data_IF_275236923192
#
_entry.id   IF_275236923192
#
_cell.length_a   1.000
_cell.length_b   1.000
_cell.length_c   1.000
_cell.angle_alpha   90.00
_cell.angle_beta   90.00
_cell.angle_gamma   90.00
#
_symmetry.space_group_name_H-M   'P 1'
#
loop_
_entity.id
_entity.type
_entity.pdbx_description
1 polymer ?
#
# COMPACT_ATOMS: atom_id res chain seq x y z
N UNK A 1 14.01 36.01 -2.09
CA UNK A 1 12.95 35.55 -2.52
C UNK A 1 12.44 34.21 -2.79
N UNK A 2 11.64 33.31 -1.76
CA UNK A 2 11.46 32.53 -2.07
C UNK A 2 10.53 32.11 -3.56
N UNK A 3 11.26 31.35 -4.72
CA UNK A 3 10.41 30.95 -5.79
C UNK A 3 9.13 30.36 -5.61
N UNK A 4 8.37 31.03 -6.25
CA UNK A 4 6.30 30.34 -5.74
C UNK A 4 6.46 29.78 -7.11
N UNK A 5 6.14 28.43 -6.56
CA UNK A 5 6.08 27.47 -8.17
C UNK A 5 4.85 28.10 -8.90
N UNK A 6 4.94 28.57 -10.29
CA UNK A 6 4.34 29.48 -10.70
C UNK A 6 3.18 28.49 -11.58
N UNK A 7 2.47 27.17 -10.67
CA UNK A 7 1.74 26.89 -11.26
C UNK A 7 1.09 25.64 -10.40
N UNK A 8 0.03 25.87 -9.34
CA UNK A 8 -0.63 25.01 -8.61
C UNK A 8 -1.64 24.22 -9.64
N UNK A 9 -1.29 22.65 -9.17
CA UNK A 9 -2.49 21.86 -9.86
C UNK A 9 -3.86 22.45 -9.89
N UNK A 10 -4.69 22.06 -11.03
CA UNK A 10 -5.73 22.54 -10.84
C UNK A 10 -6.47 20.88 -10.07
N UNK A 11 -8.01 21.08 -9.85
CA UNK A 11 -8.18 19.94 -8.86
C UNK A 11 -8.73 18.67 -10.16
N UNK A 12 -8.56 18.70 -11.26
CA UNK A 12 -8.75 17.72 -12.22
C UNK A 12 -7.63 16.87 -12.32
N UNK A 13 -6.09 17.98 -12.20
CA UNK A 13 -4.87 17.09 -12.26
C UNK A 13 -4.71 16.41 -10.66
N UNK A 14 -5.16 16.75 -9.85
CA UNK A 14 -5.21 16.25 -8.88
C UNK A 14 -5.50 14.83 -8.81
N UNK A 15 -6.53 14.85 -9.23
CA UNK A 15 -7.34 13.62 -9.11
C UNK A 15 -6.65 12.72 -10.04
N UNK A 16 -6.37 13.37 -11.48
CA UNK A 16 -5.61 12.54 -12.39
C UNK A 16 -4.23 11.77 -11.60
N UNK A 17 -3.51 12.53 -10.98
CA UNK A 17 -2.25 12.08 -10.13
C UNK A 17 -2.81 11.29 -9.34
N UNK A 18 -3.55 11.18 -8.49
CA UNK A 18 -3.87 10.18 -7.19
C UNK A 18 -4.20 8.59 -7.90
N UNK A 19 -5.56 8.97 -8.91
CA UNK A 19 -5.73 7.40 -9.57
C UNK A 19 -4.15 6.85 -11.07
N UNK A 20 -3.28 8.03 -11.33
CA UNK A 20 -2.63 7.15 -12.00
C UNK A 20 -1.63 6.85 -10.89
N UNK A 21 -1.28 7.11 -9.30
CA UNK A 21 -0.80 6.94 -8.61
C UNK A 21 -1.29 5.09 -8.13
N UNK A 22 -2.75 5.23 -7.93
CA UNK A 22 -2.75 3.54 -7.58
C UNK A 22 -2.87 2.77 -8.57
N UNK A 23 -2.97 3.21 -10.18
CA UNK A 23 -2.72 2.76 -11.18
C UNK A 23 -1.85 1.39 -10.69
N UNK A 24 -0.41 2.49 -10.77
CA UNK A 24 0.97 2.09 -10.72
C UNK A 24 1.24 1.43 -9.30
N UNK A 25 0.60 1.86 -8.10
CA UNK A 25 1.37 1.27 -6.58
C UNK A 25 0.35 -0.29 -6.43
N UNK A 26 -0.76 -0.20 -7.15
CA UNK A 26 -2.25 -1.12 -7.07
C UNK A 26 -2.96 -0.59 -5.52
N UNK A 27 -3.43 -1.27 -5.41
CA UNK A 27 -4.24 -0.87 -4.03
C UNK A 27 -3.05 -0.66 -3.02
N UNK A 28 -3.70 0.88 -2.20
CA UNK A 28 -2.99 1.15 -1.36
C UNK A 28 -3.62 1.55 -0.45
N UNK A 29 -2.47 2.04 1.24
CA UNK A 29 -3.55 2.21 1.88
C UNK A 29 -3.80 3.69 2.02
N UNK A 30 -4.11 4.49 3.13
CA UNK A 30 -3.94 6.28 3.68
C UNK A 30 -2.16 6.68 3.95
N UNK A 31 -1.97 5.67 4.71
CA UNK A 31 -0.39 5.83 5.05
C UNK A 31 0.37 5.91 3.93
N UNK A 32 0.32 4.73 3.27
CA UNK A 32 1.39 4.09 1.89
C UNK A 32 0.91 5.39 0.71
N UNK A 33 0.07 5.87 0.64
CA UNK A 33 -0.49 7.09 -0.58
C UNK A 33 0.69 8.35 0.55
N UNK A 34 0.17 8.86 1.69
CA UNK A 34 0.81 9.49 2.49
C UNK A 34 2.26 9.83 1.82
N UNK A 35 3.14 8.78 2.29
CA UNK A 35 4.48 8.53 2.09
C UNK A 35 4.90 8.87 0.59
N UNK A 36 4.32 8.35 -0.53
CA UNK A 36 4.60 8.70 -1.93
C UNK A 36 4.38 9.51 -2.17
N UNK A 37 2.88 10.18 -2.09
CA UNK A 37 3.39 11.53 -2.05
C UNK A 37 4.37 12.77 -1.69
N UNK A 38 4.91 12.34 -0.21
CA UNK A 38 5.47 13.24 0.38
C UNK A 38 6.76 12.88 0.01
N UNK A 39 7.28 12.00 -0.67
CA UNK A 39 8.42 11.99 -0.88
C UNK A 39 8.59 12.38 -2.38
N UNK A 40 7.78 12.24 -3.10
CA UNK A 40 7.63 12.63 -4.51
C UNK A 40 7.27 14.35 -4.32
N UNK A 41 6.97 14.77 -3.72
CA UNK A 41 6.46 16.41 -3.40
C UNK A 41 5.77 16.53 -4.59
N UNK A 42 4.23 15.73 -5.27
CA UNK A 42 3.17 16.09 -5.65
C UNK A 42 2.68 16.37 -5.33
N UNK A 43 1.77 16.55 -3.51
CA UNK A 43 0.80 17.14 -3.16
C UNK A 43 1.14 17.02 -1.85
N UNK A 44 0.47 18.13 -1.21
CA UNK A 44 0.43 18.17 0.10
C UNK A 44 -0.91 16.78 0.56
N UNK A 45 -0.62 16.64 2.09
CA UNK A 45 -1.47 15.93 2.91
C UNK A 45 -3.16 16.57 2.79
N UNK A 46 -3.38 17.77 3.06
CA UNK A 46 -4.84 18.34 2.46
C UNK A 46 -5.42 18.13 1.16
N UNK A 47 -4.35 18.25 0.02
CA UNK A 47 -4.71 18.16 -1.45
C UNK A 47 -5.09 16.31 -1.64
N UNK A 48 -4.24 15.36 -1.04
CA UNK A 48 -4.53 14.19 -1.16
C UNK A 48 -5.65 14.06 -0.55
N UNK A 49 -5.87 14.37 1.18
CA UNK A 49 -6.90 13.92 1.68
C UNK A 49 -8.21 14.46 0.67
N UNK A 50 -8.44 15.66 0.45
CA UNK A 50 -9.07 16.38 -0.76
C UNK A 50 -9.67 15.09 -1.92
N UNK A 51 -8.56 15.17 -2.07
CA UNK A 51 -8.88 14.59 -3.85
C UNK A 51 -9.53 12.86 -3.41
N UNK A 52 -9.06 12.25 -2.44
CA UNK A 52 -9.40 11.21 -2.32
C UNK A 52 -10.81 10.86 -1.77
N UNK A 53 -10.90 11.56 -0.79
CA UNK A 53 -12.51 12.04 -0.65
C UNK A 53 -13.45 12.23 -1.97
N UNK A 54 -13.29 13.52 -2.86
CA UNK A 54 -13.79 13.25 -4.04
C UNK A 54 -13.57 12.41 -5.15
N UNK A 55 -12.75 11.66 -4.95
CA UNK A 55 -12.85 10.46 -6.21
C UNK A 55 -13.44 9.16 -5.48
N UNK A 56 -13.40 9.25 -3.60
CA UNK A 56 -14.52 8.38 -3.59
C UNK A 56 -16.24 8.32 -3.78
N UNK A 57 -16.72 9.81 -3.49
CA UNK A 57 -17.76 9.92 -3.77
C UNK A 57 -17.97 10.01 -4.96
N UNK A 58 -17.36 10.50 -6.32
CA UNK A 58 -17.58 9.93 -7.65
C UNK A 58 -17.52 8.68 -8.23
N UNK A 59 -17.22 7.62 -7.10
CA UNK A 59 -17.29 6.39 -7.73
C UNK A 59 -15.86 5.98 -8.36
N UNK A 60 -14.70 6.57 -8.68
CA UNK A 60 -13.50 6.74 -8.97
C UNK A 60 -12.55 5.47 -8.18
N UNK A 61 -13.08 5.35 -6.81
CA UNK A 61 -12.13 4.89 -5.56
C UNK A 61 -12.67 4.11 -4.97
N UNK A 62 -12.41 3.05 -4.76
CA UNK A 62 -13.56 2.32 -3.52
C UNK A 62 -12.68 2.57 -2.25
N UNK A 63 -12.90 2.05 -1.53
CA UNK A 63 -12.52 2.85 -0.08
C UNK A 63 -12.71 1.54 0.72
N UNK A 64 -12.07 0.53 1.73
CA UNK A 64 -12.31 -0.36 2.39
C UNK A 64 -12.06 -0.01 4.27
N UNK A 65 -12.04 0.36 4.53
CA UNK A 65 -11.80 0.53 6.50
C UNK A 65 -11.36 -0.92 6.45
N UNK A 66 -9.90 -0.51 7.56
CA UNK A 66 -8.88 -1.41 8.25
C UNK A 66 -8.62 -0.69 9.92
N UNK A 67 -8.22 -1.34 10.27
CA UNK A 67 -7.75 -0.73 12.29
C UNK A 67 -6.73 0.26 11.68
N UNK A 68 -7.38 1.61 11.93
CA UNK A 68 -6.78 2.72 12.05
C UNK A 68 -6.30 3.21 10.60
N UNK A 69 -6.67 2.94 9.61
CA UNK A 69 -6.46 3.39 8.01
C UNK A 69 -7.63 2.54 7.61
N UNK A 70 -7.32 3.22 6.01
CA UNK A 70 -8.34 2.66 5.01
C UNK A 70 -7.35 2.37 3.37
N UNK A 71 -7.28 1.17 3.25
CA UNK A 71 -7.26 0.92 1.79
C UNK A 71 -8.53 1.31 0.27
N UNK A 72 -7.72 1.85 -0.26
CA UNK A 72 -8.21 2.88 -1.40
C UNK A 72 -7.54 1.54 -2.73
N UNK A 73 -8.93 1.64 -3.59
CA UNK A 73 -8.56 0.90 -4.92
C UNK A 73 -9.05 1.18 -5.97
N UNK A 74 -8.65 1.65 -7.15
CA UNK A 74 -8.60 2.03 -8.45
C UNK A 74 -10.14 1.34 -9.07
N UNK A 75 -11.26 1.88 -9.05
CA UNK A 75 -12.25 1.30 -10.19
C UNK A 75 -12.29 1.24 -11.67
N UNK A 76 -13.03 0.52 -11.72
CA UNK A 76 -13.36 0.42 -13.12
C UNK A 76 -13.35 2.00 -14.11
N UNK A 77 -14.59 2.69 -13.27
CA UNK A 77 -14.81 4.04 -13.43
C UNK A 77 -13.21 5.19 -13.47
N UNK A 78 -12.81 4.98 -12.38
CA UNK A 78 -11.58 5.76 -12.03
C UNK A 78 -10.60 5.35 -12.97
N UNK A 79 -10.04 4.35 -13.58
CA UNK A 79 -9.52 3.74 -15.00
C UNK A 79 -9.85 4.44 -16.08
N UNK A 80 -11.34 4.40 -15.93
CA UNK A 80 -11.85 4.84 -17.45
C UNK A 80 -11.86 6.21 -17.47
N UNK A 81 -11.77 7.21 -15.94
CA UNK A 81 -11.59 8.73 -16.01
C UNK A 81 -10.06 9.02 -16.03
N UNK A 82 -9.41 7.91 -15.94
CA UNK A 82 -7.52 8.55 -16.17
C UNK A 82 -7.06 8.04 -17.50
N UNK A 83 -7.79 7.35 -18.21
CA UNK A 83 -8.26 7.04 -19.85
C UNK A 83 -8.38 8.26 -20.88
N UNK A 84 -9.67 8.94 -20.22
CA UNK A 84 -10.15 10.16 -20.61
C UNK A 84 -9.56 11.37 -20.41
N UNK A 85 -8.68 11.68 -19.12
CA UNK A 85 -8.40 12.63 -18.83
C UNK A 85 -7.05 12.89 -18.44
N UNK A 86 -6.38 11.91 -18.34
CA UNK A 86 -4.77 11.65 -18.23
C UNK A 86 -4.01 13.07 -19.18
N UNK A 87 -4.01 13.35 -20.50
CA UNK A 87 -3.77 14.31 -21.62
C UNK A 87 -3.62 15.99 -20.58
N UNK A 88 -4.91 15.85 -19.58
CA UNK A 88 -4.80 17.14 -19.16
C UNK A 88 -4.33 17.49 -17.60
N UNK A 89 -3.70 16.64 -17.25
CA UNK A 89 -2.17 16.79 -16.47
C UNK A 89 -0.76 17.00 -16.72
N UNK A 90 -0.53 17.88 -15.81
CA UNK A 90 1.26 18.00 -16.82
C UNK A 90 2.01 16.79 -16.47
N UNK A 91 2.06 16.49 -18.11
CA UNK A 91 3.28 15.68 -18.16
C UNK A 91 4.51 15.21 -17.76
N UNK A 92 5.19 16.21 -17.18
CA UNK A 92 6.47 16.43 -15.93
C UNK A 92 6.13 15.45 -14.72
N UNK A 93 4.56 15.89 -14.15
CA UNK A 93 3.94 15.22 -12.41
C UNK A 93 3.46 13.65 -12.99
N UNK A 94 3.07 13.56 -13.81
CA UNK A 94 2.66 12.09 -14.64
C UNK A 94 4.00 11.48 -14.22
N UNK A 95 5.19 12.38 -15.35
CA UNK A 95 6.66 11.26 -15.02
C UNK A 95 7.36 10.89 -14.17
N UNK A 96 7.20 12.01 -13.29
CA UNK A 96 7.33 11.56 -11.79
C UNK A 96 6.82 10.32 -10.64
N UNK A 97 5.14 10.47 -11.13
CA UNK A 97 4.95 9.33 -10.74
C UNK A 97 5.61 7.78 -11.37
N UNK A 98 6.22 8.04 -12.42
CA UNK A 98 6.12 7.04 -13.43
C UNK A 98 7.10 6.34 -13.80
N UNK A 99 8.45 7.45 -12.75
CA UNK A 99 9.84 7.31 -12.35
C UNK A 99 10.23 7.03 -11.16
N UNK A 100 9.04 6.93 -10.45
CA UNK A 100 9.03 6.90 -8.75
C UNK A 100 8.27 5.83 -8.30
N UNK A 101 7.60 5.04 -9.04
CA UNK A 101 6.40 4.23 -7.99
C UNK A 101 7.40 2.79 -8.07
N UNK A 102 8.16 2.88 -8.91
CA UNK A 102 8.92 1.44 -8.41
C UNK A 102 9.54 1.21 -7.02
N UNK A 103 10.34 2.48 -6.34
CA UNK A 103 10.79 2.02 -5.27
C UNK A 103 9.41 1.55 -4.34
N UNK A 104 8.42 2.05 -4.77
CA UNK A 104 7.17 1.36 -3.71
C UNK A 104 6.20 0.46 -4.15
N UNK A 105 5.87 0.15 -5.40
CA UNK A 105 5.08 -0.74 -5.67
C UNK A 105 5.21 -2.24 -5.30
N UNK A 106 6.67 -2.87 -5.07
CA UNK A 106 6.72 -4.05 -4.86
C UNK A 106 6.76 -4.04 -2.93
N UNK A 107 7.19 -3.48 -2.65
CA UNK A 107 7.25 -3.26 -1.20
C UNK A 107 5.50 -3.12 -0.55
N UNK A 108 5.16 -2.00 -1.29
CA UNK A 108 3.49 -2.19 -1.11
C UNK A 108 2.58 -3.00 -1.06
N UNK A 109 3.08 -3.84 -2.15
CA UNK A 109 2.70 -5.36 -2.92
C UNK A 109 2.92 -6.53 -1.57
N UNK A 110 3.86 -6.86 -1.10
CA UNK A 110 4.67 -7.31 -0.28
C UNK A 110 3.48 -7.19 1.42
N UNK A 111 3.50 -5.78 1.55
CA UNK A 111 2.87 -5.85 2.79
C UNK A 111 1.70 -6.05 2.94
N UNK A 112 0.95 -5.36 1.49
CA UNK A 112 -0.79 -6.52 1.03
C UNK A 112 -0.58 -7.74 1.06
N UNK A 113 -0.05 -8.60 0.77
CA UNK A 113 0.21 -9.78 0.92
C UNK A 113 0.86 -10.46 2.06
N UNK A 114 0.91 -9.61 3.16
CA UNK A 114 1.81 -9.92 4.78
C UNK A 114 1.30 -9.37 5.45
N UNK A 115 0.13 -10.34 6.28
CA UNK A 115 -0.37 -9.41 7.59
C UNK A 115 0.05 -10.17 8.93
N UNK A 116 0.35 -8.97 10.06
CA UNK A 116 0.54 -9.39 11.30
C UNK A 116 0.38 -8.74 12.24
N UNK A 117 -0.26 -9.50 13.41
CA UNK A 117 -1.57 -9.17 14.50
C UNK A 117 -1.04 -9.81 15.42
N UNK A 118 -1.15 -9.31 17.03
CA UNK A 118 -0.64 -9.35 17.89
C UNK A 118 -1.35 -9.23 19.38
N UNK A 119 -1.53 -10.11 19.84
CA UNK A 119 -2.67 -10.35 20.99
C UNK A 119 -2.21 -10.42 22.76
N UNK A 120 -1.88 -9.89 23.40
CA UNK A 120 -1.07 -9.85 24.77
C UNK A 120 -2.34 -11.14 25.45
N UNK A 121 -1.09 -12.17 26.38
CA UNK A 121 -2.15 -12.79 27.10
C UNK A 121 -1.40 -12.87 28.44
N UNK A 122 -2.04 -12.04 29.48
CA UNK A 122 -1.07 -11.91 31.07
C UNK A 122 -0.10 -11.49 30.82
N UNK A 123 1.27 -12.55 30.58
CA UNK A 123 2.56 -12.47 30.74
C UNK A 123 3.27 -12.89 29.36
N UNK A 124 2.46 -13.10 28.21
CA UNK A 124 3.22 -13.12 26.91
C UNK A 124 2.05 -12.82 25.40
N UNK A 125 2.89 -13.18 24.79
CA UNK A 125 2.78 -11.68 23.26
C UNK A 125 2.18 -12.97 22.37
N UNK A 126 0.94 -13.16 21.81
CA UNK A 126 0.84 -14.05 20.86
C UNK A 126 0.77 -13.20 19.15
N UNK A 127 1.62 -13.54 18.58
CA UNK A 127 2.36 -13.28 16.97
C UNK A 127 1.34 -13.77 16.20
N UNK A 128 0.57 -13.73 15.14
CA UNK A 128 -0.35 -14.34 14.31
C UNK A 128 0.80 -13.57 12.75
N UNK A 129 1.30 -14.60 11.98
CA UNK A 129 2.06 -13.80 10.90
C UNK A 129 1.28 -14.52 9.69
N UNK A 130 0.55 -14.13 8.72
CA UNK A 130 -0.17 -14.46 7.48
C UNK A 130 0.27 -13.78 6.55
N UNK A 131 0.38 -14.83 5.25
CA UNK A 131 0.47 -14.90 3.92
C UNK A 131 -0.82 -14.88 2.97
N UNK A 132 -1.29 -13.74 2.47
CA UNK A 132 -2.27 -13.66 1.86
C UNK A 132 -2.22 -13.56 0.28
N UNK A 133 -2.97 -14.17 -0.51
CA UNK A 133 -2.98 -14.37 -1.74
C UNK A 133 -4.60 -13.84 -2.14
N UNK A 134 -4.70 -13.25 -3.14
CA UNK A 134 -5.68 -12.66 -3.84
C UNK A 134 -7.44 -12.80 -3.03
N UNK A 135 -7.24 -13.96 -3.31
CA UNK A 135 -8.59 -15.42 -3.18
C UNK A 135 -8.53 -16.27 -1.57
N UNK A 136 -7.17 -16.14 -1.24
CA UNK A 136 -7.27 -17.16 -0.18
C UNK A 136 -6.08 -16.73 0.63
N UNK A 137 -5.73 -17.41 1.65
CA UNK A 137 -5.13 -17.48 2.75
C UNK A 137 -4.30 -18.42 2.76
N UNK A 138 -2.87 -18.11 2.03
CA UNK A 138 -1.66 -19.59 1.96
C UNK A 138 -1.16 -19.78 3.20
N UNK A 139 -0.97 -19.33 3.75
CA UNK A 139 -0.50 -19.48 5.31
C UNK A 139 -0.62 -18.88 6.62
N UNK A 140 -1.08 -18.81 7.51
CA UNK A 140 -1.00 -18.35 9.22
C UNK A 140 -0.18 -19.43 10.01
N UNK A 141 1.20 -18.26 10.51
CA UNK A 141 1.55 -18.63 11.65
C UNK A 141 0.83 -18.46 13.19
N UNK A 142 0.98 -18.75 14.37
CA UNK A 142 0.79 -18.46 15.54
C UNK A 142 2.38 -18.78 16.21
N UNK A 143 2.58 -17.79 16.91
CA UNK A 143 4.00 -17.84 17.81
C UNK A 143 3.96 -16.87 19.25
N UNK A 144 4.05 -17.75 20.22
CA UNK A 144 4.54 -17.37 21.61
C UNK A 144 5.68 -16.55 21.71
N UNK A 145 5.61 -14.91 22.11
CA UNK A 145 6.61 -14.61 22.03
C UNK A 145 6.85 -13.63 23.72
N UNK A 146 7.74 -13.26 24.24
CA UNK A 146 7.85 -12.97 26.00
C UNK A 146 8.10 -11.84 25.69
N UNK A 147 8.20 -10.64 24.49
CA UNK A 147 8.59 -9.68 24.74
C UNK A 147 7.66 -8.79 23.71
N UNK A 148 7.13 -7.20 23.79
CA UNK A 148 7.05 -6.46 22.77
C UNK A 148 8.29 -5.93 21.82
N UNK A 149 9.05 -6.20 22.34
CA UNK A 149 10.29 -5.79 21.76
C UNK A 149 10.63 -6.92 20.59
N UNK A 150 10.25 -8.25 20.62
CA UNK A 150 10.75 -9.20 19.66
C UNK A 150 9.33 -9.46 18.69
N UNK A 151 8.04 -8.91 19.32
CA UNK A 151 6.79 -8.53 18.35
C UNK A 151 6.99 -7.90 17.61
N UNK A 152 7.71 -6.23 18.02
CA UNK A 152 7.97 -5.62 17.02
C UNK A 152 8.76 -5.79 15.98
N UNK A 153 10.22 -6.30 16.32
CA UNK A 153 11.28 -6.80 15.49
C UNK A 153 10.57 -8.08 14.63
N UNK A 154 9.27 -9.41 14.74
CA UNK A 154 9.49 -10.12 14.11
C UNK A 154 7.89 -9.53 12.84
N UNK A 155 7.41 -8.26 13.08
CA UNK A 155 6.18 -7.62 12.68
C UNK A 155 7.40 -7.21 11.65
N UNK A 156 7.96 -6.49 11.80
CA UNK A 156 9.17 -5.58 10.72
C UNK A 156 9.81 -6.45 9.85
N UNK A 157 10.49 -7.40 10.39
CA UNK A 157 11.19 -8.53 9.27
C UNK A 157 10.01 -9.37 8.59
N UNK A 158 8.82 -9.41 8.87
CA UNK A 158 8.17 -10.33 8.08
C UNK A 158 7.66 -10.12 7.09
N UNK A 159 7.42 -8.86 6.16
CA UNK A 159 7.03 -8.98 5.23
C UNK A 159 8.68 -9.62 4.34
N UNK A 160 9.85 -9.22 4.14
CA UNK A 160 10.93 -9.68 3.61
C UNK A 160 11.73 -11.33 3.58
N UNK A 161 10.55 -12.11 5.27
CA UNK A 161 11.11 -13.03 5.62
C UNK A 161 9.85 -14.29 5.19
N UNK A 162 8.95 -13.70 4.89
CA UNK A 162 7.60 -14.56 4.73
C UNK A 162 7.51 -15.57 3.54
N UNK A 163 8.28 -15.17 2.29
CA UNK A 163 8.37 -16.32 1.16
C UNK A 163 9.66 -17.26 1.36
N UNK A 164 10.06 -16.87 2.15
CA UNK A 164 11.71 -17.49 2.45
C UNK A 164 10.87 -19.18 3.16
N UNK A 165 10.37 -18.14 4.61
CA UNK A 165 9.75 -19.05 5.62
C UNK A 165 8.77 -20.21 5.22
N UNK A 166 7.84 -19.54 3.83
CA UNK A 166 6.77 -20.42 3.08
C UNK A 166 7.55 -21.80 2.49
N UNK A 167 8.79 -21.15 1.82
CA UNK A 167 9.21 -21.73 1.19
C UNK A 167 9.72 -23.09 1.76
N UNK A 168 10.66 -22.69 3.06
CA UNK A 168 11.55 -23.58 4.22
C UNK A 168 10.19 -24.84 4.57
N UNK A 169 9.32 -24.03 5.53
CA UNK A 169 7.93 -24.85 5.70
C UNK A 169 7.71 -26.44 4.61
N UNK A 170 7.24 -25.88 2.97
CA UNK A 170 6.85 -26.58 2.34
C UNK A 170 7.83 -27.51 2.06
N UNK A 171 9.13 -27.12 1.84
CA UNK A 171 10.32 -27.79 1.31
C UNK A 171 10.80 -29.23 2.70
N UNK A 172 10.83 -28.36 3.65
CA UNK A 172 10.12 -29.51 4.98
C UNK A 172 9.30 -30.71 5.14
N UNK A 173 7.64 -30.11 4.58
CA UNK A 173 7.23 -30.79 4.56
C UNK A 173 7.03 -31.86 3.38
N UNK A 174 7.31 -31.91 2.29
CA UNK A 174 7.32 -32.23 0.93
C UNK A 174 8.49 -33.34 1.24
N UNK A 175 9.75 -33.70 1.99
CA UNK A 175 10.58 -34.22 1.45
C UNK A 175 11.03 -34.74 0.46
N UNK A 176 12.31 -35.02 0.68
CA UNK A 176 12.86 -35.89 -0.52
C UNK A 176 12.31 -36.84 -1.22
N UNK A 177 11.95 -37.02 -1.99
CA UNK A 177 11.73 -38.53 -3.02
C UNK A 177 12.54 -39.09 -3.35
N UNK A 178 13.21 -39.92 -2.36
CA UNK A 178 13.70 -41.51 -2.47
C UNK A 178 13.68 -42.31 -3.61
#
# INVERSE_FOLDING_TARGET
MADVPEHRPNELELQMLVLRSLEKLGPCTNLQLIEFMADTTIMTYFELQLTLHRLFDGGHVSRTTIPNDALYELTEAGREALRLFSSRAMSSTLNTIDQSYGKYAERFKKERQTASHARRDLREYFLTLEINEPDRRSLAIEISVPTAELVARYKENWPDKAQTIYNTIVHELYGEEK
#
